data_IF_905246613844
#
_entry.id   IF_905246613844
#
_cell.length_a   1.000
_cell.length_b   1.000
_cell.length_c   1.000
_cell.angle_alpha   90.00
_cell.angle_beta   90.00
_cell.angle_gamma   90.00
#
_symmetry.space_group_name_H-M   'P 1'
#
loop_
_entity.id
_entity.type
_entity.pdbx_description
1 polymer ?
#
# COMPACT_ATOMS: atom_id res chain seq x y z
N UNK A 1 -7.58 -9.24 3.98
CA UNK A 1 -7.77 -11.15 4.03
C UNK A 1 -9.43 -11.66 4.24
N UNK A 2 -10.21 -10.66 5.06
CA UNK A 2 -11.34 -11.46 4.55
C UNK A 2 -11.73 -11.64 3.03
N UNK A 3 -11.44 -10.71 2.11
CA UNK A 3 -12.05 -10.99 0.62
C UNK A 3 -11.68 -12.63 -0.05
N UNK A 4 -10.87 -13.13 0.54
CA UNK A 4 -10.13 -14.39 -0.14
C UNK A 4 -10.70 -15.57 0.88
N UNK A 5 -11.30 -15.39 2.10
CA UNK A 5 -12.04 -16.09 2.76
C UNK A 5 -13.53 -16.96 2.06
N UNK A 6 -14.09 -16.52 0.68
CA UNK A 6 -14.89 -16.48 0.10
C UNK A 6 -14.60 -16.40 -1.39
N UNK A 7 -13.83 -17.17 -1.93
CA UNK A 7 -13.83 -16.69 -3.30
C UNK A 7 -14.60 -16.61 -4.44
N UNK A 8 -14.82 -15.39 -4.86
CA UNK A 8 -16.39 -14.96 -5.78
C UNK A 8 -18.02 -14.80 -5.03
N UNK A 9 -17.62 -14.87 -3.64
CA UNK A 9 -19.10 -14.19 -2.85
C UNK A 9 -18.93 -12.81 -2.95
N UNK A 10 -20.15 -11.98 -2.88
CA UNK A 10 -20.89 -10.58 -2.88
C UNK A 10 -19.42 -9.82 -2.49
N UNK A 11 -18.87 -9.78 -1.15
CA UNK A 11 -17.78 -9.65 -0.89
C UNK A 11 -16.70 -9.49 -1.52
N UNK A 12 -16.11 -10.21 -2.05
CA UNK A 12 -15.10 -10.87 -2.80
C UNK A 12 -15.64 -9.75 -4.15
N UNK A 13 -16.70 -9.96 -4.32
CA UNK A 13 -16.83 -8.98 -5.67
C UNK A 13 -16.82 -7.25 -5.47
N UNK A 14 -17.88 -7.19 -4.86
CA UNK A 14 -17.39 -5.96 -4.58
C UNK A 14 -16.14 -5.10 -3.93
N UNK A 15 -15.48 -5.89 -2.40
CA UNK A 15 -14.13 -5.52 -3.04
C UNK A 15 -12.96 -5.09 -3.65
N UNK A 16 -13.15 -6.15 -4.79
CA UNK A 16 -12.25 -6.02 -5.83
C UNK A 16 -12.42 -5.45 -6.82
N UNK A 17 -13.85 -5.19 -6.67
CA UNK A 17 -14.12 -3.72 -8.21
C UNK A 17 -14.47 -2.73 -7.46
N UNK A 18 -14.47 -2.42 -5.83
CA UNK A 18 -13.93 -1.08 -5.96
C UNK A 18 -12.37 -0.83 -5.90
N UNK A 19 -11.66 -1.95 -5.35
CA UNK A 19 -10.14 -1.81 -5.27
C UNK A 19 -9.47 -1.66 -6.84
N UNK A 20 -10.11 -2.18 -8.02
CA UNK A 20 -10.23 -2.08 -9.37
C UNK A 20 -10.48 -0.50 -10.07
N UNK A 21 -11.57 -0.24 -9.80
CA UNK A 21 -11.73 0.87 -9.55
C UNK A 21 -10.80 2.27 -9.39
N UNK A 22 -10.43 1.88 -7.95
CA UNK A 22 -9.51 2.67 -7.65
C UNK A 22 -8.22 3.00 -7.68
N UNK A 23 -7.89 1.59 -8.63
CA UNK A 23 -6.25 1.31 -9.10
C UNK A 23 -6.28 1.98 -10.50
N UNK A 24 -7.97 2.32 -11.36
CA UNK A 24 -7.72 3.03 -12.66
C UNK A 24 -7.70 4.46 -12.56
N UNK A 25 -7.53 5.00 -11.47
CA UNK A 25 -7.98 6.46 -10.99
C UNK A 25 -6.64 6.39 -10.57
N UNK A 26 -5.85 7.86 -11.52
CA UNK A 26 -4.48 8.45 -10.76
C UNK A 26 -4.89 9.07 -9.13
N UNK A 27 -3.91 8.75 -8.45
CA UNK A 27 -4.07 9.07 -7.31
C UNK A 27 -4.90 10.41 -6.88
N UNK A 28 -4.22 11.38 -7.46
CA UNK A 28 -4.49 12.84 -7.50
C UNK A 28 -6.34 13.14 -7.39
N UNK A 29 -6.95 12.18 -8.44
CA UNK A 29 -8.11 12.37 -8.81
C UNK A 29 -8.96 11.96 -7.24
N UNK A 30 -8.26 10.50 -6.79
CA UNK A 30 -8.90 10.09 -5.61
C UNK A 30 -9.05 10.85 -4.87
N UNK A 31 -7.86 11.92 -4.55
CA UNK A 31 -7.60 13.74 -3.74
C UNK A 31 -8.70 14.27 -3.69
N UNK A 32 -8.84 14.62 -5.24
CA UNK A 32 -10.13 15.38 -5.53
C UNK A 32 -11.52 15.47 -4.92
N UNK A 33 -11.63 13.94 -5.43
CA UNK A 33 -13.06 13.13 -5.02
C UNK A 33 -13.21 13.37 -3.39
N UNK A 34 -12.02 12.91 -2.90
CA UNK A 34 -12.30 13.01 -1.23
C UNK A 34 -12.57 14.35 -0.16
N UNK A 35 -11.75 15.65 -1.15
CA UNK A 35 -12.28 16.79 -0.70
C UNK A 35 -13.44 17.15 -1.37
N UNK A 36 -13.86 17.00 -2.74
CA UNK A 36 -14.95 17.43 -3.20
C UNK A 36 -15.93 16.78 -2.04
N UNK A 37 -16.16 15.65 -1.52
CA UNK A 37 -16.99 14.83 -0.24
C UNK A 37 -17.05 15.78 1.04
N UNK A 38 -15.53 15.06 1.26
CA UNK A 38 -15.40 15.43 2.95
C UNK A 38 -15.70 16.90 3.04
N UNK A 39 -14.35 17.72 2.37
CA UNK A 39 -14.27 19.06 2.77
C UNK A 39 -15.49 19.85 1.98
N UNK A 40 -15.92 19.86 0.59
CA UNK A 40 -17.17 21.11 0.03
C UNK A 40 -18.57 20.49 0.79
N UNK A 41 -19.01 19.14 0.19
CA UNK A 41 -20.09 18.76 0.44
C UNK A 41 -20.31 18.62 1.89
N UNK A 42 -19.99 17.78 2.89
CA UNK A 42 -20.02 17.49 3.64
C UNK A 42 -19.36 18.36 5.01
N UNK A 43 -18.53 19.58 4.38
CA UNK A 43 -18.02 20.18 5.30
C UNK A 43 -17.36 19.76 6.90
N UNK A 44 -17.16 18.47 6.87
CA UNK A 44 -16.01 17.85 7.42
C UNK A 44 -14.66 17.67 8.24
N UNK A 45 -13.70 17.72 7.10
CA UNK A 45 -12.60 18.05 6.96
C UNK A 45 -12.06 19.38 6.62
N UNK A 46 -11.02 19.99 6.80
CA UNK A 46 -10.27 21.15 5.75
C UNK A 46 -9.49 20.53 4.75
N UNK A 47 -9.82 21.21 3.71
CA UNK A 47 -9.74 21.21 1.92
C UNK A 47 -8.36 20.99 1.79
N UNK A 48 -7.51 21.89 2.70
CA UNK A 48 -5.92 21.88 2.57
C UNK A 48 -5.33 22.84 3.46
N UNK A 49 -4.49 22.60 3.78
CA UNK A 49 -3.02 23.21 4.69
C UNK A 49 -2.57 21.84 5.93
N UNK A 50 -1.90 22.02 6.94
CA UNK A 50 -1.23 21.90 7.81
C UNK A 50 -1.64 22.41 9.23
N UNK A 51 -2.28 23.44 9.73
CA UNK A 51 -2.17 23.48 11.13
C UNK A 51 -2.83 22.79 12.36
N UNK A 52 -3.86 21.67 11.28
CA UNK A 52 -4.13 20.60 12.83
C UNK A 52 -4.31 19.50 12.17
N UNK A 53 -4.18 18.33 13.07
CA UNK A 53 -3.96 17.24 12.88
C UNK A 53 -5.46 16.34 11.51
N UNK A 54 -6.48 17.66 11.50
CA UNK A 54 -7.84 17.34 10.50
C UNK A 54 -7.35 16.97 9.28
N UNK A 55 -5.92 18.00 9.21
CA UNK A 55 -5.37 18.53 7.66
C UNK A 55 -4.70 17.37 7.02
N UNK A 56 -4.19 16.12 7.86
CA UNK A 56 -3.97 15.25 7.70
C UNK A 56 -4.59 14.23 7.02
N UNK A 57 -6.05 14.08 7.46
CA UNK A 57 -6.84 12.92 7.25
C UNK A 57 -7.24 12.52 5.83
N UNK A 58 -7.46 13.87 4.98
CA UNK A 58 -7.34 13.63 3.70
C UNK A 58 -6.33 12.99 2.88
N UNK A 59 -4.74 14.06 3.46
CA UNK A 59 -3.60 13.11 2.70
C UNK A 59 -3.53 11.98 2.79
N UNK A 60 -3.68 12.03 4.08
CA UNK A 60 -3.18 9.86 4.30
C UNK A 60 -4.67 9.03 3.66
N UNK A 61 -5.31 8.99 3.79
CA UNK A 61 -6.49 8.36 2.73
C UNK A 61 -6.46 8.54 1.69
N UNK A 62 -5.94 9.48 1.33
CA UNK A 62 -5.44 8.92 -0.73
C UNK A 62 -4.22 8.75 -0.91
N UNK A 63 -3.66 8.47 0.00
CA UNK A 63 -2.33 7.36 0.08
C UNK A 63 -2.77 6.08 0.31
N UNK A 64 -3.20 5.97 1.36
CA UNK A 64 -3.92 4.56 2.00
C UNK A 64 -5.03 4.02 0.80
N UNK A 65 -5.80 5.14 0.39
CA UNK A 65 -6.62 4.04 -0.65
C UNK A 65 -5.92 3.83 -1.63
N UNK A 66 -5.05 4.65 -2.47
CA UNK A 66 -3.86 3.66 -3.49
C UNK A 66 -3.24 3.11 -3.41
N UNK A 67 -2.76 2.44 -1.90
CA UNK A 67 -1.99 1.77 -1.44
C UNK A 67 -2.71 0.55 -1.28
N UNK A 68 -3.96 0.34 -0.97
CA UNK A 68 -5.20 -0.73 -0.92
C UNK A 68 -5.63 -1.01 -2.13
N UNK A 69 -5.77 -0.60 -3.12
CA UNK A 69 -6.10 -0.34 -4.21
C UNK A 69 -5.75 -2.06 -5.24
N UNK A 70 -4.25 -1.81 -4.82
CA UNK A 70 -3.11 -2.70 -5.13
C UNK A 70 -3.22 -3.24 -4.18
N UNK A 71 -2.88 -3.73 -2.76
CA UNK A 71 -2.87 -4.42 -2.03
C UNK A 71 -4.13 -5.50 -2.08
N UNK A 72 -4.99 -5.29 -2.26
CA UNK A 72 -6.40 -6.51 -2.31
C UNK A 72 -6.13 -7.03 -3.07
N UNK A 73 -5.70 -6.77 -4.61
CA UNK A 73 -5.07 -8.20 -5.12
C UNK A 73 -4.25 -9.19 -5.27
N UNK A 74 -3.53 -8.63 -4.34
CA UNK A 74 -2.29 -9.51 -4.46
C UNK A 74 -2.52 -10.27 -2.94
N UNK A 75 -3.44 -9.99 -2.27
CA UNK A 75 -3.48 -9.84 -0.64
C UNK A 75 -4.42 -11.37 -1.37
N UNK A 76 -5.66 -10.72 -1.72
CA UNK A 76 -6.22 -12.29 -2.61
C UNK A 76 -5.73 -13.22 -3.57
N UNK A 77 -4.99 -13.23 -4.42
CA UNK A 77 -4.45 -14.19 -5.23
C UNK A 77 -3.41 -15.05 -3.91
N UNK A 78 -3.20 -14.69 -2.69
CA UNK A 78 -2.28 -15.09 -2.39
C UNK A 78 -3.15 -15.79 -1.32
N UNK A 79 -4.39 -15.44 -0.79
CA UNK A 79 -5.34 -16.27 0.03
C UNK A 79 -5.78 -17.48 -0.95
N UNK A 80 -6.12 -16.81 -2.20
CA UNK A 80 -6.57 -18.00 -3.02
C UNK A 80 -5.79 -19.26 -3.37
N UNK A 81 -4.60 -19.31 -3.49
CA UNK A 81 -3.29 -19.87 -4.01
C UNK A 81 -3.36 -20.73 -2.45
N UNK A 82 -3.13 -20.10 -1.14
CA UNK A 82 -2.69 -21.02 -0.30
C UNK A 82 -3.99 -21.64 0.07
N UNK A 83 -4.97 -21.67 -0.21
CA UNK A 83 -6.65 -22.39 -0.04
C UNK A 83 -6.41 -23.86 -1.19
N UNK A 84 -6.12 -23.34 -2.30
CA UNK A 84 -5.67 -24.43 -3.10
C UNK A 84 -4.55 -25.30 -3.14
N UNK A 85 -3.22 -25.06 -2.33
CA UNK A 85 -2.46 -25.69 -1.60
C UNK A 85 -2.87 -27.02 -0.99
N UNK A 86 -2.21 -28.30 -1.20
CA UNK A 86 -2.07 -29.90 -0.40
C UNK A 86 -1.92 -29.49 0.67
N UNK A 87 -1.56 -28.93 1.40
CA UNK A 87 -1.18 -28.92 2.72
C UNK A 87 -2.49 -28.34 3.88
N UNK A 88 -3.23 -27.87 3.10
CA UNK A 88 -4.38 -27.14 3.41
C UNK A 88 -5.52 -28.29 3.31
N UNK A 89 -5.28 -28.97 2.30
CA UNK A 89 -6.58 -30.39 2.21
C UNK A 89 -6.11 -31.24 3.20
N UNK A 90 -4.87 -31.51 3.61
CA UNK A 90 -4.02 -32.63 4.25
C UNK A 90 -4.84 -32.41 5.62
N UNK A 91 -4.89 -31.11 6.12
CA UNK A 91 -5.35 -30.19 7.35
C UNK A 91 -6.32 -30.41 7.29
N UNK A 92 -7.39 -30.48 6.35
CA UNK A 92 -8.94 -30.47 6.60
C UNK A 92 -9.10 -32.09 6.42
N UNK A 93 -8.56 -33.05 5.84
CA UNK A 93 -8.49 -34.87 6.03
C UNK A 93 -8.65 -35.07 7.64
N UNK A 94 -7.11 -34.44 7.93
CA UNK A 94 -7.34 -34.10 9.66
C UNK A 94 -8.29 -34.18 10.52
N UNK A 95 -9.36 -33.42 9.93
CA UNK A 95 -10.59 -33.40 11.32
C UNK A 95 -10.30 -31.80 11.12
N UNK A 96 -9.58 -30.59 10.78
CA UNK A 96 -9.60 -29.03 11.41
C UNK A 96 -10.25 -28.46 10.39
N UNK A 97 -11.39 -28.00 10.94
CA UNK A 97 -11.95 -26.76 10.57
C UNK A 97 -11.19 -25.94 9.36
N UNK A 98 -11.75 -25.56 8.23
CA UNK A 98 -11.02 -24.65 7.92
C UNK A 98 -10.91 -23.23 7.89
N UNK A 99 -11.50 -22.51 8.61
CA UNK A 99 -10.78 -21.39 9.87
C UNK A 99 -9.86 -21.79 10.60
N UNK A 100 -9.57 -23.22 11.12
CA UNK A 100 -8.55 -23.01 12.05
C UNK A 100 -7.62 -23.45 11.33
N UNK A 101 -7.41 -24.45 10.54
CA UNK A 101 -6.15 -24.77 9.41
C UNK A 101 -5.65 -23.04 8.74
N UNK A 102 -6.49 -22.62 8.34
CA UNK A 102 -6.36 -21.06 7.45
C UNK A 102 -5.37 -20.43 8.92
N UNK A 103 -6.06 -19.94 9.85
CA UNK A 103 -5.25 -19.47 10.62
C UNK A 103 -4.17 -19.58 11.19
N UNK A 104 -3.63 -21.15 11.05
CA UNK A 104 -2.16 -21.33 12.03
C UNK A 104 -1.14 -21.60 10.83
N UNK A 105 -1.66 -22.10 9.59
CA UNK A 105 -0.96 -22.40 8.18
C UNK A 105 -1.79 -21.21 7.22
N UNK A 106 -2.12 -21.28 7.02
CA UNK A 106 -2.23 -20.08 6.00
C UNK A 106 -2.35 -18.84 5.93
N UNK A 107 -2.13 -18.11 7.30
CA UNK A 107 -1.91 -16.87 6.97
C UNK A 107 -0.66 -16.72 6.93
N UNK A 108 0.62 -17.76 7.80
CA UNK A 108 1.60 -17.49 7.99
C UNK A 108 2.42 -17.75 5.88
N UNK A 109 1.73 -18.40 5.29
CA UNK A 109 2.17 -18.52 4.23
C UNK A 109 1.58 -17.86 3.00
N UNK A 110 0.19 -17.05 3.41
CA UNK A 110 -0.34 -16.15 2.71
C UNK A 110 0.61 -14.38 3.04
N UNK A 111 1.07 -14.71 4.20
CA UNK A 111 2.04 -13.46 4.66
C UNK A 111 3.52 -13.45 3.73
N UNK A 112 3.65 -14.28 2.97
CA UNK A 112 5.25 -14.13 1.89
C UNK A 112 5.22 -12.92 0.60
N UNK A 113 3.68 -13.51 0.30
CA UNK A 113 3.56 -12.53 -0.93
C UNK A 113 2.99 -11.12 -0.90
N UNK A 114 2.26 -11.00 0.50
CA UNK A 114 1.83 -9.64 0.82
C UNK A 114 3.34 -9.02 1.51
N UNK A 115 3.88 -9.43 2.16
CA UNK A 115 5.36 -9.17 2.74
C UNK A 115 6.37 -8.41 1.81
N UNK A 116 6.22 -9.46 0.38
CA UNK A 116 7.05 -9.02 -0.64
C UNK A 116 6.18 -7.80 -1.24
N UNK A 117 5.28 -7.52 -1.40
CA UNK A 117 4.60 -6.47 -1.94
C UNK A 117 4.68 -4.96 -1.25
N UNK A 118 4.75 -5.34 0.11
CA UNK A 118 4.54 -4.02 0.91
C UNK A 118 5.75 -3.58 0.57
N UNK A 119 7.30 -4.37 0.35
CA UNK A 119 8.47 -3.58 0.01
C UNK A 119 8.11 -2.39 -1.62
N UNK A 120 7.25 -3.37 -2.44
CA UNK A 120 7.24 -3.01 -3.40
C UNK A 120 6.16 -1.10 -3.22
N UNK A 121 5.27 -1.53 -2.87
CA UNK A 121 4.33 -0.27 -1.85
C UNK A 121 5.45 1.09 -1.46
N UNK A 122 6.89 0.37 -1.32
CA UNK A 122 7.27 1.93 -0.97
C UNK A 122 7.61 3.00 -1.94
N UNK A 123 8.08 2.61 -3.17
CA UNK A 123 8.60 2.69 -4.70
C UNK A 123 7.01 3.56 -5.01
N UNK A 124 5.69 3.05 -4.31
CA UNK A 124 4.77 3.87 -5.34
C UNK A 124 4.26 5.13 -4.31
N UNK A 125 4.96 4.93 -3.02
CA UNK A 125 4.55 5.76 -2.04
C UNK A 125 5.59 7.29 -2.53
N UNK A 126 6.76 6.91 -3.20
CA UNK A 126 7.20 8.36 -3.44
C UNK A 126 6.83 9.11 -4.75
N UNK A 127 6.19 8.73 -5.35
CA UNK A 127 4.70 9.31 -6.84
C UNK A 127 3.48 9.88 -6.35
N UNK A 128 3.28 8.97 -4.79
CA UNK A 128 2.03 9.34 -4.06
C UNK A 128 2.49 10.05 -3.57
N UNK A 129 3.18 10.75 -2.76
CA UNK A 129 3.38 11.65 -1.70
C UNK A 129 3.89 13.28 -2.02
N UNK A 130 4.62 13.29 -3.39
CA UNK A 130 4.92 14.60 -4.05
C UNK A 130 3.22 14.94 -4.32
N UNK A 131 2.57 14.19 -4.95
CA UNK A 131 1.16 14.71 -5.94
C UNK A 131 0.31 15.11 -4.54
N UNK A 132 0.28 14.50 -3.52
CA UNK A 132 -0.47 14.68 -2.69
C UNK A 132 -0.01 15.96 -1.39
N UNK A 133 1.17 16.24 -1.39
CA UNK A 133 1.64 16.98 -0.63
C UNK A 133 1.17 18.56 -1.73
N UNK A 134 1.54 18.56 -3.06
CA UNK A 134 1.03 19.49 -4.01
C UNK A 134 -0.67 19.67 -3.73
N UNK A 135 -1.40 18.65 -4.21
CA UNK A 135 -2.84 18.62 -3.89
C UNK A 135 -3.44 19.54 -2.63
N UNK A 136 -2.90 18.98 -1.64
CA UNK A 136 -3.37 19.34 -0.45
C UNK A 136 -2.66 20.87 0.27
N UNK A 137 -1.60 21.31 -0.45
CA UNK A 137 -0.92 22.16 0.15
C UNK A 137 -0.25 21.95 1.60
N UNK A 138 0.50 20.73 1.67
CA UNK A 138 1.49 20.43 2.48
C UNK A 138 2.73 20.32 2.42
N UNK A 139 3.33 21.29 3.44
CA UNK A 139 4.84 21.11 2.92
C UNK A 139 5.68 20.42 3.27
N UNK A 140 6.19 19.79 2.59
CA UNK A 140 6.96 18.50 2.26
C UNK A 140 7.94 18.77 0.98
N UNK A 141 8.76 17.04 1.06
CA UNK A 141 10.31 17.07 0.18
C UNK A 141 9.42 17.22 -1.39
N UNK A 142 8.60 16.89 -1.65
CA UNK A 142 7.91 16.71 -2.62
C UNK A 142 7.62 18.05 -3.08
N UNK A 143 6.77 18.96 -2.45
CA UNK A 143 6.60 19.96 -2.78
C UNK A 143 7.39 20.74 -3.10
N UNK A 144 9.21 20.56 -1.90
CA UNK A 144 10.17 21.62 -2.13
C UNK A 144 10.59 21.19 -3.92
N UNK A 145 10.41 19.68 -3.95
CA UNK A 145 11.18 19.51 -5.04
C UNK A 145 10.57 20.33 -6.84
N UNK A 146 9.47 20.08 -6.31
CA UNK A 146 8.79 20.64 -7.62
C UNK A 146 8.79 22.29 -7.54
N UNK A 147 8.98 23.12 -6.26
CA UNK A 147 9.51 24.53 -6.47
C UNK A 147 10.70 24.52 -7.46
N UNK A 148 11.57 23.87 -6.42
CA UNK A 148 13.09 23.83 -7.46
C UNK A 148 13.17 23.67 -8.54
N UNK A 149 12.16 22.88 -9.17
CA UNK A 149 12.42 22.45 -10.31
C UNK A 149 11.66 23.66 -11.31
N UNK A 150 11.07 24.28 -10.60
CA UNK A 150 9.73 25.63 -11.63
C UNK A 150 11.25 26.23 -11.87
N UNK A 151 11.30 26.58 -10.11
CA UNK A 151 12.57 28.14 -9.85
C UNK A 151 13.96 27.48 -11.17
N UNK A 152 13.95 26.62 -11.52
CA UNK A 152 15.70 25.74 -12.28
C UNK A 152 16.94 25.95 -11.41
N UNK A 153 16.46 25.93 -9.97
CA UNK A 153 17.45 25.52 -9.03
C UNK A 153 18.04 24.46 -8.90
N UNK A 154 18.91 24.57 -9.83
CA UNK A 154 19.45 22.67 -10.05
C UNK A 154 19.91 22.00 -8.57
N UNK A 155 20.83 22.83 -7.83
CA UNK A 155 21.62 22.45 -6.62
C UNK A 155 20.41 21.78 -6.06
N UNK A 156 19.20 22.65 -6.14
CA UNK A 156 18.21 22.45 -4.63
C UNK A 156 17.68 21.28 -5.15
N UNK A 157 17.46 21.21 -6.42
CA UNK A 157 16.94 19.94 -7.39
C UNK A 157 17.72 18.70 -7.17
N UNK A 158 18.63 18.47 -7.12
CA UNK A 158 19.97 17.68 -6.63
C UNK A 158 19.78 17.16 -4.99
N UNK A 159 20.18 18.01 -4.13
CA UNK A 159 19.90 17.66 -2.76
C UNK A 159 18.74 17.20 -2.85
N UNK A 160 17.38 17.97 -2.44
CA UNK A 160 16.30 17.14 -2.10
C UNK A 160 16.05 15.68 -2.76
N UNK A 161 16.67 15.57 -4.22
CA UNK A 161 16.84 14.15 -5.11
C UNK A 161 17.40 13.59 -4.13
N UNK A 162 18.79 13.50 -3.89
CA UNK A 162 19.58 12.62 -3.26
C UNK A 162 19.48 12.46 -1.67
N UNK A 163 18.34 13.50 -0.90
CA UNK A 163 18.00 12.70 0.20
C UNK A 163 16.61 11.91 0.27
N UNK A 164 15.80 12.28 -1.08
CA UNK A 164 14.85 11.41 -1.30
C UNK A 164 15.51 9.92 -1.90
N UNK A 165 15.99 9.74 -2.42
CA UNK A 165 17.02 8.68 -2.90
C UNK A 165 17.26 7.96 -2.06
N UNK A 166 18.27 8.64 -0.50
CA UNK A 166 18.74 7.92 0.69
C UNK A 166 17.67 7.46 0.91
N UNK A 167 16.42 8.23 2.16
CA UNK A 167 15.11 7.49 2.52
C UNK A 167 14.78 6.76 1.54
N UNK A 168 14.66 6.41 0.54
CA UNK A 168 13.94 5.56 -0.23
C UNK A 168 14.68 3.98 -0.10
N UNK A 169 16.01 4.59 -0.31
CA UNK A 169 17.48 3.15 -0.31
C UNK A 169 17.09 2.67 1.13
N UNK A 170 16.55 3.43 2.06
CA UNK A 170 17.00 3.05 3.64
C UNK A 170 15.47 1.91 3.66
N UNK A 171 14.73 2.67 3.42
CA UNK A 171 13.51 2.33 3.67
C UNK A 171 13.40 0.44 2.80
N UNK A 172 14.00 0.36 1.83
CA UNK A 172 13.82 -0.91 1.04
C UNK A 172 14.38 -1.74 1.45
N UNK A 173 16.17 -0.98 1.78
CA UNK A 173 16.81 -2.07 2.70
C UNK A 173 16.26 -2.33 3.89
N UNK A 174 15.32 -2.02 4.63
CA UNK A 174 14.31 -2.40 5.95
C UNK A 174 13.15 -3.12 5.33
N UNK A 175 12.70 -2.95 4.29
CA UNK A 175 11.69 -3.73 3.76
C UNK A 175 12.42 -5.21 3.22
N UNK A 176 13.69 -5.52 2.61
CA UNK A 176 14.49 -6.52 2.77
C UNK A 176 15.04 -7.03 3.78
N UNK A 177 15.28 -6.54 4.63
CA UNK A 177 15.43 -7.06 5.81
C UNK A 177 14.53 -7.58 6.79
N UNK A 178 13.61 -6.96 6.75
CA UNK A 178 11.84 -7.64 7.24
C UNK A 178 11.49 -9.10 6.24
N UNK A 179 12.11 -9.09 5.03
CA UNK A 179 11.49 -9.84 3.95
C UNK A 179 12.31 -11.31 4.93
N UNK A 180 13.30 -11.03 4.77
CA UNK A 180 14.46 -11.84 4.99
C UNK A 180 14.28 -12.23 6.64
N UNK A 181 14.02 -11.71 7.43
CA UNK A 181 13.37 -12.32 9.00
C UNK A 181 11.78 -13.28 8.58
N UNK A 182 10.96 -12.57 7.91
CA UNK A 182 9.66 -13.68 8.09
C UNK A 182 9.97 -14.86 6.68
N UNK A 183 10.99 -14.89 5.55
CA UNK A 183 11.29 -16.04 5.00
C UNK A 183 12.61 -16.73 5.27
N UNK A 184 12.95 -17.07 6.18
CA UNK A 184 14.63 -17.94 6.56
C UNK A 184 15.04 -18.90 5.22
N UNK A 185 13.60 -19.08 4.58
CA UNK A 185 14.13 -20.02 3.11
C UNK A 185 14.95 -19.44 2.06
N UNK A 186 14.99 -17.70 1.88
CA UNK A 186 15.38 -17.02 0.91
C UNK A 186 17.12 -16.75 1.34
N UNK A 187 16.93 -16.93 2.65
CA UNK A 187 18.46 -16.76 3.25
C UNK A 187 19.27 -17.65 2.59
N UNK A 188 18.89 -19.23 2.40
CA UNK A 188 19.34 -20.54 1.95
C UNK A 188 19.65 -20.34 0.38
N UNK A 189 19.31 -19.39 0.25
CA UNK A 189 19.20 -19.31 -1.54
C UNK A 189 20.44 -18.70 -2.25
N UNK A 190 20.84 -17.44 -0.97
CA UNK A 190 21.57 -16.24 -1.04
C UNK A 190 23.06 -16.38 -0.88
N UNK A 191 22.99 -18.01 0.24
CA UNK A 191 24.57 -18.50 0.68
C UNK A 191 24.46 -19.25 0.06
N UNK A 192 24.16 -20.02 -0.89
CA UNK A 192 24.41 -20.79 -2.28
C UNK A 192 25.14 -20.23 -3.29
#
# INVERSE_FOLDING_TARGET
MACGFAPGGWLDRVTTGIAVALASLPSFLVGIGLISVFALSLRWLPPAGYRTGAHMVLPALTLALGLAAFSVRIIRNAVVEVRGAFYMTFARIRGRSAASAFRHHGLRNAAIPVATFAALQFAYMVDGFVVVEMLFNYPGLGELLVKALLARDVPVVMGAGLVIGLVYAGVNLLADLACLALDPRQAARVAA
#
